data_IF_451054798884
#
_entry.id   IF_451054798884
#
_cell.length_a   1.000
_cell.length_b   1.000
_cell.length_c   1.000
_cell.angle_alpha   90.00
_cell.angle_beta   90.00
_cell.angle_gamma   90.00
#
_symmetry.space_group_name_H-M   'P 1'
#
loop_
_entity.id
_entity.type
_entity.pdbx_description
1 polymer ?
#
# COMPACT_ATOMS: atom_id res chain seq x y z
N UNK A 1 -6.20 2.01 19.08
CA UNK A 1 -7.51 2.48 19.01
C UNK A 1 -7.87 1.94 17.56
N UNK A 2 -9.03 1.06 18.23
CA UNK A 2 -10.00 0.31 17.41
C UNK A 2 -11.01 1.55 16.39
N UNK A 3 -11.69 2.40 17.28
CA UNK A 3 -12.64 3.56 16.46
C UNK A 3 -12.53 3.42 14.97
N UNK A 4 -11.03 3.83 14.59
CA UNK A 4 -10.61 4.53 13.47
C UNK A 4 -9.93 3.60 12.57
N UNK A 5 -10.38 3.51 11.60
CA UNK A 5 -9.63 2.82 10.36
C UNK A 5 -8.53 3.51 10.09
N UNK A 6 -7.78 2.63 9.63
CA UNK A 6 -6.32 3.56 8.72
C UNK A 6 -6.41 3.17 7.78
N UNK A 7 -6.31 3.83 6.47
CA UNK A 7 -6.02 3.84 5.45
C UNK A 7 -5.19 4.17 4.70
N UNK A 8 -4.45 3.54 4.32
CA UNK A 8 -2.77 3.92 3.74
C UNK A 8 -2.73 4.14 2.45
N UNK A 9 -3.07 5.00 1.39
CA UNK A 9 -2.97 5.40 0.32
C UNK A 9 -1.42 5.75 0.09
N UNK A 10 -1.45 5.86 -1.76
CA UNK A 10 -0.61 6.07 -1.90
C UNK A 10 -0.59 5.23 -4.01
N UNK A 11 0.84 5.56 -4.63
CA UNK A 11 0.80 5.05 -5.93
C UNK A 11 1.45 3.99 -5.58
N UNK A 12 0.99 2.64 -6.75
CA UNK A 12 1.80 1.33 -6.86
C UNK A 12 3.41 1.95 -6.55
N UNK A 13 3.55 0.40 -5.73
CA UNK A 13 4.72 0.35 -5.12
C UNK A 13 5.72 0.94 -4.70
N UNK A 14 4.91 1.93 -3.93
CA UNK A 14 5.37 3.37 -2.86
C UNK A 14 6.25 2.55 -1.45
N UNK A 15 5.66 1.48 -1.49
CA UNK A 15 5.82 0.95 -0.05
C UNK A 15 4.67 0.90 0.97
N UNK A 16 3.25 1.18 0.53
CA UNK A 16 2.50 0.51 1.73
C UNK A 16 2.13 -0.71 1.92
N UNK A 17 2.76 -1.59 1.25
CA UNK A 17 2.30 -3.16 1.90
C UNK A 17 3.51 -3.38 3.01
N UNK A 18 5.00 -2.84 2.48
CA UNK A 18 5.48 -2.63 3.85
C UNK A 18 5.53 -2.04 4.45
N UNK A 19 4.85 -0.88 4.88
CA UNK A 19 4.66 -0.29 6.10
C UNK A 19 3.85 -1.23 6.75
N UNK A 20 2.77 -1.50 6.07
CA UNK A 20 1.59 -2.56 7.15
C UNK A 20 2.44 -3.87 7.37
N UNK A 21 3.30 -4.20 6.86
CA UNK A 21 4.13 -5.39 7.95
C UNK A 21 4.90 -4.45 8.59
N UNK A 22 5.92 -3.25 8.51
CA UNK A 22 6.68 -3.57 9.88
C UNK A 22 5.44 -2.82 10.85
N UNK A 23 4.13 -2.00 10.82
CA UNK A 23 3.41 -1.52 12.10
C UNK A 23 2.84 -3.16 12.73
N UNK A 24 2.45 -4.09 11.64
CA UNK A 24 2.62 -5.79 12.38
C UNK A 24 3.89 -6.21 13.27
N UNK A 25 5.10 -5.97 12.49
CA UNK A 25 6.32 -6.14 13.64
C UNK A 25 6.33 -5.44 14.98
N UNK A 26 6.28 -4.36 14.49
CA UNK A 26 5.89 -3.09 15.81
C UNK A 26 5.17 -3.60 16.90
N UNK A 27 4.15 -3.91 16.75
CA UNK A 27 2.54 -4.46 17.32
C UNK A 27 3.45 -5.73 18.23
N UNK A 28 3.56 -6.30 17.52
CA UNK A 28 4.49 -8.25 17.92
C UNK A 28 5.68 -7.63 18.95
N UNK A 29 6.66 -6.83 18.72
CA UNK A 29 7.88 -6.49 19.61
C UNK A 29 7.18 -5.37 20.55
N UNK A 30 5.69 -4.47 20.71
CA UNK A 30 5.16 -4.29 21.69
C UNK A 30 4.44 -5.06 22.94
N UNK A 31 4.61 -6.27 22.07
CA UNK A 31 3.92 -7.19 23.25
C UNK A 31 2.52 -8.53 22.55
N UNK A 32 2.16 -7.11 21.03
CA UNK A 32 0.80 -7.75 20.86
C UNK A 32 1.05 -9.49 20.81
N UNK A 33 -0.17 -10.39 20.83
CA UNK A 33 0.59 -11.75 20.65
C UNK A 33 0.07 -12.05 19.12
N UNK A 34 1.20 -12.40 18.18
CA UNK A 34 1.07 -12.82 16.66
C UNK A 34 -0.13 -13.34 15.99
N UNK A 35 -1.02 -14.28 16.97
CA UNK A 35 -2.35 -14.76 16.69
C UNK A 35 -3.08 -13.58 16.53
N UNK A 36 -3.06 -12.47 17.20
CA UNK A 36 -4.12 -11.42 17.40
C UNK A 36 -3.92 -10.52 15.90
N UNK A 37 -3.03 -10.75 15.48
CA UNK A 37 -2.48 -10.61 13.96
C UNK A 37 -3.16 -11.07 12.97
N UNK A 38 -4.26 -10.67 11.93
CA UNK A 38 -4.52 -11.04 11.30
C UNK A 38 -4.03 -10.29 9.96
N UNK A 39 -3.36 -10.75 8.84
CA UNK A 39 -2.94 -10.46 7.96
C UNK A 39 -3.23 -11.34 6.47
N UNK A 40 -4.00 -9.96 5.77
CA UNK A 40 -4.85 -10.51 4.02
C UNK A 40 -4.09 -9.64 2.97
N UNK A 41 -3.55 -10.57 1.73
CA UNK A 41 -2.90 -9.84 1.11
C UNK A 41 -3.76 -10.19 0.02
N UNK A 42 -4.29 -9.31 -0.80
CA UNK A 42 -5.29 -9.72 -2.02
C UNK A 42 -4.55 -10.28 -3.11
N UNK A 43 -3.65 -9.66 -3.29
CA UNK A 43 -2.97 -9.45 -4.80
C UNK A 43 -2.12 -11.03 -4.51
N UNK A 44 -2.03 -11.05 -3.64
CA UNK A 44 -1.04 -12.98 -3.13
C UNK A 44 -2.32 -13.99 -3.28
N UNK A 45 -1.29 -15.15 -3.99
CA UNK A 45 -1.83 -16.42 -4.11
C UNK A 45 -3.09 -17.43 -3.54
N UNK A 46 -2.28 -16.90 -1.99
CA UNK A 46 -3.66 -17.61 -1.27
C UNK A 46 -4.93 -16.89 -1.31
N UNK A 47 -5.15 -15.66 -1.37
CA UNK A 47 -6.17 -14.83 -1.27
C UNK A 47 -6.72 -14.26 -2.42
N UNK A 48 -5.92 -14.43 -3.30
CA UNK A 48 -6.15 -13.74 -4.58
C UNK A 48 -7.86 -14.17 -5.58
N UNK A 49 -8.26 -15.43 -5.01
CA UNK A 49 -9.47 -15.45 -5.40
C UNK A 49 -10.58 -14.68 -4.71
N UNK A 50 -10.42 -14.05 -3.59
CA UNK A 50 -11.48 -13.51 -2.68
C UNK A 50 -11.69 -12.26 -3.40
N UNK A 51 -12.48 -11.96 -3.78
CA UNK A 51 -13.17 -10.84 -4.63
C UNK A 51 -14.69 -10.21 -4.63
N UNK A 52 -15.45 -11.38 -3.27
CA UNK A 52 -16.88 -10.96 -2.36
C UNK A 52 -16.42 -10.94 -0.94
N UNK A 53 -17.15 -9.83 -0.49
CA UNK A 53 -17.65 -9.77 0.74
C UNK A 53 -17.86 -10.93 1.41
N UNK A 54 -18.70 -11.97 1.47
CA UNK A 54 -18.77 -13.02 1.63
C UNK A 54 -17.31 -13.86 2.19
N UNK A 55 -16.82 -13.95 0.98
CA UNK A 55 -15.10 -14.43 0.93
C UNK A 55 -14.44 -14.21 1.70
N UNK A 56 -14.27 -13.04 2.12
CA UNK A 56 -13.78 -12.02 2.97
C UNK A 56 -13.78 -11.99 4.16
N UNK A 57 -14.88 -12.04 4.58
CA UNK A 57 -15.45 -12.51 5.96
C UNK A 57 -15.07 -13.72 6.27
N UNK A 58 -15.59 -14.96 5.52
CA UNK A 58 -15.55 -16.41 6.00
C UNK A 58 -13.33 -16.67 6.55
N UNK A 59 -13.06 -15.98 5.21
CA UNK A 59 -11.31 -15.88 5.55
C UNK A 59 -10.71 -15.21 7.28
N UNK A 60 -11.22 -14.04 7.49
CA UNK A 60 -11.22 -13.21 8.34
C UNK A 60 -11.43 -13.90 9.93
N UNK A 61 -13.20 -14.36 9.41
CA UNK A 61 -13.75 -15.74 10.66
C UNK A 61 -13.11 -17.14 11.14
N UNK A 62 -12.74 -17.52 10.11
CA UNK A 62 -11.45 -18.61 10.10
C UNK A 62 -9.95 -18.06 10.98
N UNK A 63 -9.81 -17.37 10.36
CA UNK A 63 -8.61 -16.70 11.25
C UNK A 63 -9.08 -16.04 12.63
N UNK A 64 -10.01 -15.30 12.87
CA UNK A 64 -10.24 -14.86 14.38
C UNK A 64 -10.48 -15.93 15.07
N UNK A 65 -11.00 -16.70 14.85
CA UNK A 65 -11.21 -18.26 15.91
C UNK A 65 -9.90 -18.67 16.32
N UNK A 66 -8.52 -18.19 15.96
CA UNK A 66 -7.67 -18.65 16.43
C UNK A 66 -7.14 -17.40 17.30
N UNK A 67 -7.80 -16.15 17.46
CA UNK A 67 -7.34 -15.08 18.28
C UNK A 67 -7.78 -15.34 19.70
N UNK A 68 -7.14 -14.71 20.56
CA UNK A 68 -8.07 -14.29 22.00
C UNK A 68 -9.21 -13.64 21.86
N UNK A 69 -9.90 -14.38 23.06
CA UNK A 69 -11.38 -13.63 22.95
C UNK A 69 -11.26 -12.23 23.60
N UNK A 70 -10.76 -11.88 24.27
CA UNK A 70 -10.56 -10.93 25.06
C UNK A 70 -9.19 -10.03 24.98
N UNK A 71 -8.57 -9.58 23.39
CA UNK A 71 -7.60 -9.38 23.45
C UNK A 71 -8.18 -8.61 21.96
N UNK A 72 -7.47 -6.89 21.73
CA UNK A 72 -7.44 -6.68 20.46
C UNK A 72 -7.05 -7.56 19.26
N UNK A 73 -8.10 -7.81 18.29
CA UNK A 73 -7.33 -8.24 16.68
C UNK A 73 -7.10 -6.98 16.23
N UNK A 74 -6.11 -7.01 15.21
CA UNK A 74 -5.57 -6.30 14.27
C UNK A 74 -5.75 -6.78 12.93
N UNK A 75 -6.18 -6.13 12.68
CA UNK A 75 -6.85 -6.65 11.13
C UNK A 75 -6.47 -6.02 9.75
N UNK A 76 -5.20 -6.18 8.83
CA UNK A 76 -4.52 -5.80 7.69
C UNK A 76 -4.99 -6.55 6.37
N UNK A 77 -5.51 -5.40 5.64
CA UNK A 77 -5.59 -5.74 4.29
C UNK A 77 -5.30 -5.18 3.57
N UNK A 78 -3.99 -5.95 2.55
CA UNK A 78 -3.52 -5.42 1.29
C UNK A 78 -4.54 -5.22 0.02
N UNK A 79 -4.62 -3.65 -0.46
CA UNK A 79 -5.34 -3.69 -2.00
C UNK A 79 -6.68 -4.43 -1.66
N UNK A 80 -7.81 -3.85 -0.93
CA UNK A 80 -8.69 -4.26 -0.34
C UNK A 80 -9.71 -3.38 -1.58
N UNK A 81 -9.63 -2.89 -2.66
CA UNK A 81 -10.21 -2.58 -3.52
C UNK A 81 -10.26 -3.52 -4.26
N UNK A 82 -10.15 -4.75 -4.45
CA UNK A 82 -10.09 -6.42 -5.26
C UNK A 82 -11.42 -6.84 -4.45
N UNK A 83 -12.11 -6.30 -3.47
CA UNK A 83 -13.42 -6.88 -2.74
C UNK A 83 -14.45 -5.85 -3.18
N UNK A 84 -15.05 -6.13 -3.75
CA UNK A 84 -16.41 -5.71 -4.51
C UNK A 84 -17.17 -4.88 -3.09
N UNK A 85 -17.76 -4.27 -2.87
CA UNK A 85 -18.49 -3.59 -1.58
C UNK A 85 -18.09 -3.60 -0.26
N UNK A 86 -16.39 -3.96 -0.06
CA UNK A 86 -15.66 -4.41 1.50
C UNK A 86 -16.22 -2.79 2.40
N UNK A 87 -16.47 -2.37 2.03
CA UNK A 87 -16.94 -0.56 2.81
C UNK A 87 -18.02 -1.09 4.46
N UNK A 88 -18.52 -2.34 4.05
CA UNK A 88 -19.80 -2.45 5.00
C UNK A 88 -19.17 -3.28 5.82
N UNK A 89 -18.34 -4.75 5.28
CA UNK A 89 -17.76 -5.59 5.99
C UNK A 89 -16.38 -4.70 6.62
N UNK A 90 -15.64 -3.72 6.65
CA UNK A 90 -14.85 -3.15 6.95
C UNK A 90 -15.32 -2.13 8.54
N UNK A 91 -16.70 -1.91 7.99
CA UNK A 91 -17.63 -0.99 9.29
C UNK A 91 -17.95 -1.93 10.23
N UNK A 92 -18.52 -3.42 9.88
CA UNK A 92 -19.19 -4.03 10.63
C UNK A 92 -17.94 -4.65 11.37
N UNK A 93 -16.70 -5.18 11.01
CA UNK A 93 -15.70 -5.41 11.92
C UNK A 93 -15.21 -4.34 12.40
N UNK A 94 -14.98 -2.99 12.52
CA UNK A 94 -14.60 -2.33 13.62
C UNK A 94 -15.79 -2.05 14.09
N UNK A 95 -17.05 -2.03 13.95
CA UNK A 95 -17.76 -1.91 15.54
C UNK A 95 -17.64 -3.14 16.32
N UNK A 96 -16.96 -4.87 15.55
CA UNK A 96 -16.96 -5.30 16.67
C UNK A 96 -16.11 -5.38 17.18
N UNK A 97 -14.78 -4.06 17.18
CA UNK A 97 -13.82 -4.14 17.88
C UNK A 97 -12.35 -4.24 17.29
N UNK A 98 -12.53 -4.39 15.69
CA UNK A 98 -11.19 -4.86 15.36
C UNK A 98 -10.30 -3.10 15.28
N UNK A 99 -8.95 -3.52 15.07
CA UNK A 99 -7.85 -2.50 15.12
C UNK A 99 -8.36 -2.77 13.56
N UNK A 100 -8.20 -1.57 12.67
CA UNK A 100 -8.20 -2.46 11.23
C UNK A 100 -7.20 -1.66 10.22
N UNK A 101 -6.05 -1.95 9.50
CA UNK A 101 -5.62 -1.09 9.00
C UNK A 101 -5.80 -1.98 7.42
N UNK A 102 -6.23 -0.92 6.38
CA UNK A 102 -6.21 -1.17 4.60
C UNK A 102 -5.43 -0.48 3.62
N UNK A 103 -5.04 -0.83 2.49
CA UNK A 103 -4.21 -0.33 2.07
C UNK A 103 -5.06 -0.34 0.89
N UNK A 104 -4.75 0.68 -0.21
CA UNK A 104 -5.65 0.67 -2.24
C UNK A 104 -4.65 1.92 -2.77
N UNK A 105 -5.10 1.32 -3.94
CA UNK A 105 -4.49 2.20 -4.69
C UNK A 105 -4.93 3.56 -5.11
N UNK A 106 -4.12 4.49 -5.07
CA UNK A 106 -5.02 6.31 -4.89
C UNK A 106 -6.38 6.11 -6.01
N UNK A 107 -6.42 5.89 -7.03
CA UNK A 107 -7.54 6.06 -7.93
C UNK A 107 -8.70 5.27 -7.68
N UNK A 108 -8.68 4.09 -6.84
CA UNK A 108 -9.93 3.99 -6.14
C UNK A 108 -10.46 4.52 -5.02
N UNK A 109 -9.23 4.33 -4.04
CA UNK A 109 -9.62 5.20 -2.79
C UNK A 109 -9.71 6.46 -2.44
N UNK A 110 -9.66 7.45 -3.49
CA UNK A 110 -10.17 8.87 -3.72
C UNK A 110 -10.86 9.13 -4.46
N UNK A 111 -11.65 8.03 -5.18
CA UNK A 111 -13.21 8.11 -5.76
C UNK A 111 -13.98 8.76 -5.57
N UNK A 112 -14.07 9.70 -3.99
CA UNK A 112 -14.85 9.16 -3.37
C UNK A 112 -16.18 8.41 -2.48
N UNK A 113 -15.69 7.46 -2.99
CA UNK A 113 -16.39 6.50 -2.63
C UNK A 113 -16.49 6.26 -1.37
N UNK A 114 -14.67 5.90 -1.13
CA UNK A 114 -14.51 5.26 0.31
C UNK A 114 -15.06 6.76 1.26
N UNK A 115 -14.78 7.85 0.51
CA UNK A 115 -15.47 8.62 1.57
C UNK A 115 -17.04 8.96 2.02
N UNK A 116 -17.67 8.71 1.13
CA UNK A 116 -19.45 8.95 1.39
C UNK A 116 -19.80 7.48 1.97
N UNK A 117 -18.96 6.44 2.30
CA UNK A 117 -19.19 5.11 2.96
C UNK A 117 -18.92 5.21 4.35
N UNK A 118 -17.73 5.55 4.28
CA UNK A 118 -17.26 5.54 6.13
C UNK A 118 -16.95 6.82 6.46
N UNK A 119 -17.28 8.35 6.17
CA UNK A 119 -17.45 9.58 6.75
C UNK A 119 -17.24 9.44 8.22
N UNK A 120 -15.97 10.30 8.61
CA UNK A 120 -15.68 10.39 9.44
C UNK A 120 -15.38 8.99 10.92
N UNK A 121 -14.94 8.01 9.70
CA UNK A 121 -14.74 6.89 10.49
C UNK A 121 -13.30 5.83 10.08
N UNK A 122 -12.63 6.47 9.35
CA UNK A 122 -11.31 6.51 8.94
C UNK A 122 -10.17 7.38 9.10
N UNK A 123 -8.68 7.51 8.96
CA UNK A 123 -7.72 8.71 8.76
C UNK A 123 -6.87 8.14 7.83
N UNK A 124 -6.87 8.41 6.88
CA UNK A 124 -5.60 8.87 5.40
C UNK A 124 -4.51 8.66 5.72
N UNK A 125 -3.47 7.87 5.08
CA UNK A 125 -2.04 8.11 5.63
C UNK A 125 -1.53 8.06 4.17
N UNK A 126 -0.80 9.41 3.98
CA UNK A 126 -0.43 9.45 2.25
C UNK A 126 0.90 8.47 2.28
N UNK A 127 1.18 7.79 1.45
CA UNK A 127 2.78 7.36 1.29
C UNK A 127 3.09 7.51 -0.06
N UNK A 128 3.92 8.48 0.25
CA UNK A 128 4.70 8.93 -1.03
C UNK A 128 5.85 7.84 -1.49
N UNK A 129 6.45 8.02 -2.59
CA UNK A 129 7.63 7.36 -2.83
C UNK A 129 8.58 8.12 -1.62
N UNK A 130 9.98 7.36 -1.61
CA UNK A 130 11.11 7.87 -0.73
C UNK A 130 11.46 9.63 -0.94
N UNK A 131 11.54 10.04 -0.31
CA UNK A 131 11.93 11.58 -0.07
C UNK A 131 13.50 11.36 -0.01
N UNK A 132 14.65 12.49 -0.62
CA UNK A 132 15.68 12.31 -0.89
C UNK A 132 16.43 11.67 0.52
N UNK A 133 16.08 12.70 1.88
CA UNK A 133 16.67 12.10 3.40
C UNK A 133 16.35 10.56 3.46
N UNK A 134 15.28 9.78 2.89
CA UNK A 134 14.91 8.25 2.86
C UNK A 134 15.82 7.60 2.12
N UNK A 135 15.91 8.52 0.24
CA UNK A 135 16.57 7.68 -0.37
C UNK A 135 17.90 7.24 -0.04
N UNK A 136 18.43 8.54 0.80
CA UNK A 136 19.87 8.31 1.35
C UNK A 136 20.03 6.90 2.29
N UNK A 137 18.93 7.30 3.03
CA UNK A 137 19.18 6.40 4.32
C UNK A 137 18.72 4.88 3.69
N UNK A 138 17.97 4.45 2.55
CA UNK A 138 17.66 3.20 1.57
C UNK A 138 19.16 2.96 1.44
N UNK A 139 19.87 3.75 0.27
CA UNK A 139 21.05 3.37 -0.06
C UNK A 139 22.13 3.30 1.68
N UNK A 140 22.04 3.87 2.51
CA UNK A 140 23.02 3.54 3.45
C UNK A 140 22.18 2.17 3.99
N UNK A 141 21.42 1.86 4.41
CA UNK A 141 20.84 0.33 4.79
C UNK A 141 21.06 -0.64 3.73
N UNK A 142 21.28 -0.63 2.42
CA UNK A 142 21.66 -1.83 1.44
C UNK A 142 22.76 -1.72 1.14
N UNK A 143 24.16 -1.14 2.09
CA UNK A 143 25.15 -0.96 2.11
C UNK A 143 25.88 -0.22 0.98
N UNK A 144 25.47 0.94 -0.30
CA UNK A 144 25.61 1.22 -0.86
C UNK A 144 26.53 2.48 -1.09
N UNK A 145 27.21 2.93 -1.89
CA UNK A 145 28.18 4.29 -1.63
C UNK A 145 27.38 5.63 -2.01
N UNK A 146 27.84 6.66 -0.49
CA UNK A 146 26.66 7.42 -0.95
C UNK A 146 27.69 8.39 -1.43
N UNK A 147 27.98 9.59 -2.53
CA UNK A 147 28.97 10.29 -2.34
C UNK A 147 29.07 11.33 -1.51
N UNK A 148 30.32 11.73 -1.53
CA UNK A 148 30.55 12.95 -0.14
C UNK A 148 29.76 14.12 -0.48
N UNK A 149 29.54 14.51 -2.37
CA UNK A 149 28.83 15.72 -2.68
C UNK A 149 27.55 15.30 -2.55
N UNK A 150 26.43 15.56 -1.99
CA UNK A 150 25.68 15.40 -1.91
C UNK A 150 24.19 16.03 -2.90
N UNK A 151 25.05 17.05 -3.41
CA UNK A 151 24.64 17.40 -5.00
C UNK A 151 24.51 16.61 -6.32
N UNK A 152 25.12 15.47 -5.95
CA UNK A 152 25.28 14.47 -7.05
C UNK A 152 24.68 13.73 -6.82
N UNK A 153 24.06 13.13 -5.74
CA UNK A 153 23.73 12.04 -5.10
C UNK A 153 21.80 12.66 -5.02
N UNK A 154 22.08 13.46 -5.09
CA UNK A 154 20.37 14.45 -5.44
C UNK A 154 20.05 14.69 -7.18
N UNK A 155 20.99 14.97 -8.16
CA UNK A 155 20.90 14.58 -9.50
C UNK A 155 20.76 13.23 -9.84
N UNK A 156 21.40 12.08 -9.20
CA UNK A 156 21.00 10.85 -9.21
C UNK A 156 19.53 10.55 -9.33
N UNK A 157 19.18 10.73 -7.34
CA UNK A 157 17.59 11.32 -6.91
C UNK A 157 16.81 11.32 -8.09
N UNK A 158 16.84 12.65 -8.64
CA UNK A 158 16.08 13.16 -9.72
C UNK A 158 15.47 12.48 -10.85
N UNK A 159 16.35 11.55 -11.36
CA UNK A 159 16.50 10.78 -12.17
C UNK A 159 16.25 9.55 -12.41
N UNK A 160 16.40 8.62 -11.37
CA UNK A 160 16.32 7.53 -11.06
C UNK A 160 15.08 7.45 -10.37
N UNK A 161 14.29 8.24 -9.90
CA UNK A 161 13.06 8.51 -9.00
C UNK A 161 13.44 7.88 -7.57
N UNK A 162 12.17 7.70 -6.77
CA UNK A 162 11.79 7.24 -5.48
C UNK A 162 11.22 6.68 -5.22
N UNK A 163 11.13 5.42 -6.14
CA UNK A 163 10.81 4.14 -5.56
C UNK A 163 11.53 3.20 -4.93
N UNK A 164 11.53 2.70 -3.97
CA UNK A 164 11.65 2.24 -2.69
C UNK A 164 12.74 1.02 -3.34
N UNK A 165 11.99 0.32 -4.04
CA UNK A 165 12.55 -1.10 -5.12
C UNK A 165 13.40 -0.44 -5.79
N UNK A 166 13.86 0.55 -6.91
CA UNK A 166 14.51 0.99 -7.51
C UNK A 166 15.77 0.84 -6.96
N UNK A 167 16.13 2.01 -5.60
CA UNK A 167 17.26 2.03 -4.77
C UNK A 167 18.10 0.44 -4.95
N UNK A 168 17.57 -0.71 -5.15
CA UNK A 168 18.26 -2.01 -4.89
C UNK A 168 19.02 -2.31 -6.01
N UNK A 169 18.58 -1.79 -7.04
CA UNK A 169 19.68 -1.75 -8.24
C UNK A 169 20.76 -1.02 -8.05
N UNK A 170 21.84 -1.77 -8.99
CA UNK A 170 23.21 -0.90 -9.29
C UNK A 170 23.38 -0.29 -10.61
N UNK A 171 23.06 -0.79 -11.64
CA UNK A 171 23.12 -0.02 -12.75
C UNK A 171 22.05 1.25 -13.13
N UNK A 172 22.19 2.24 -13.71
CA UNK A 172 21.44 3.56 -13.93
C UNK A 172 20.41 2.23 -14.90
N UNK A 173 20.54 2.25 -16.25
CA UNK A 173 19.49 0.93 -17.00
C UNK A 173 18.56 0.55 -16.66
N UNK A 174 18.92 -0.78 -14.89
CA UNK A 174 18.09 -1.43 -14.47
C UNK A 174 17.20 -0.52 -13.83
N UNK A 175 17.42 0.50 -12.72
CA UNK A 175 16.48 1.37 -12.35
C UNK A 175 15.32 2.37 -13.36
N UNK A 176 16.39 2.85 -14.39
CA UNK A 176 15.45 2.81 -15.51
C UNK A 176 14.62 2.22 -16.14
N UNK A 177 14.38 0.80 -16.67
CA UNK A 177 13.77 0.26 -17.00
C UNK A 177 12.70 -0.17 -16.09
N UNK A 178 12.68 -0.16 -14.70
CA UNK A 178 12.11 -0.52 -13.55
C UNK A 178 11.16 0.62 -13.26
N UNK A 179 11.37 1.78 -13.28
CA UNK A 179 11.14 2.60 -13.12
C UNK A 179 9.99 3.01 -14.24
N UNK A 180 10.30 2.47 -15.55
CA UNK A 180 9.00 2.72 -16.62
C UNK A 180 7.91 1.39 -16.52
N UNK A 181 8.93 0.59 -16.30
CA UNK A 181 7.83 -0.50 -15.84
C UNK A 181 6.60 -0.30 -14.98
N UNK A 182 7.41 0.58 -13.83
CA UNK A 182 6.44 0.72 -12.41
C UNK A 182 5.21 1.81 -13.31
N UNK A 183 5.44 3.34 -13.89
CA UNK A 183 4.79 3.82 -14.19
C UNK A 183 3.84 3.37 -15.62
N UNK A 184 4.10 2.39 -16.31
CA UNK A 184 3.14 2.10 -16.86
C UNK A 184 2.37 0.99 -16.47
N UNK A 185 2.64 0.18 -15.49
CA UNK A 185 1.58 -0.21 -14.39
C UNK A 185 0.30 0.41 -13.80
N UNK A 186 1.04 1.35 -13.47
CA UNK A 186 0.54 2.89 -13.05
C UNK A 186 -0.56 3.51 -14.03
N UNK A 187 -0.31 3.52 -15.58
CA UNK A 187 -1.21 3.98 -16.36
C UNK A 187 -2.46 3.08 -16.56
N UNK A 188 -2.00 1.78 -16.57
CA UNK A 188 -2.47 0.91 -17.08
C UNK A 188 -3.91 0.41 -16.23
N UNK A 189 -3.28 0.88 -14.73
CA UNK A 189 -4.20 -0.52 -13.87
C UNK A 189 -5.00 0.68 -12.96
N UNK A 190 -4.52 2.22 -13.12
CA UNK A 190 -5.06 3.01 -11.32
C UNK A 190 -5.46 4.40 -12.78
N UNK A 191 -4.97 4.61 -13.86
CA UNK A 191 -5.56 5.61 -14.82
C UNK A 191 -6.44 5.19 -15.77
N UNK A 192 -6.31 4.01 -16.51
CA UNK A 192 -6.99 3.78 -17.34
C UNK A 192 -8.53 2.92 -17.17
N UNK A 193 -8.08 1.79 -16.28
CA UNK A 193 -9.21 1.56 -16.07
C UNK A 193 -10.33 2.72 -15.21
N UNK A 194 -9.58 3.81 -14.25
CA UNK A 194 -10.48 4.47 -13.79
C UNK A 194 -11.13 5.40 -14.58
N UNK A 195 -10.91 5.71 -15.43
CA UNK A 195 -11.01 7.28 -16.91
C UNK A 195 -11.11 7.12 -17.58
N UNK A 196 -11.51 6.96 -18.77
CA UNK A 196 -12.09 6.36 -20.13
C UNK A 196 -10.88 7.01 -20.83
N UNK A 197 -9.54 6.78 -20.84
CA UNK A 197 -8.88 7.63 -22.00
C UNK A 197 -8.56 7.33 -22.98
N UNK A 198 -9.54 8.01 -23.54
CA UNK A 198 -9.45 7.46 -25.13
C UNK A 198 -8.27 7.62 -26.16
N UNK A 199 -7.55 8.06 -25.63
CA UNK A 199 -5.69 8.60 -26.61
C UNK A 199 -4.65 8.40 -26.24
N UNK A 200 -4.67 6.82 -25.69
CA UNK A 200 -3.29 6.73 -25.15
C UNK A 200 -1.89 7.23 -25.91
N UNK A 201 -1.64 7.20 -27.02
CA UNK A 201 -0.80 8.16 -27.58
C UNK A 201 -0.39 10.17 -27.18
N UNK A 202 -1.55 10.38 -26.72
CA UNK A 202 -1.76 11.53 -26.07
C UNK A 202 -1.31 11.71 -24.93
N UNK A 203 -1.40 11.09 -23.94
CA UNK A 203 -0.95 10.95 -22.88
C UNK A 203 0.51 10.56 -22.61
N UNK A 204 1.06 9.35 -23.25
CA UNK A 204 2.10 9.37 -23.25
C UNK A 204 3.40 10.67 -23.90
N UNK A 205 2.85 11.29 -24.98
CA UNK A 205 3.56 12.58 -25.07
C UNK A 205 3.07 13.49 -23.72
N UNK A 206 2.32 13.37 -22.82
CA UNK A 206 2.07 14.52 -21.82
C UNK A 206 2.97 14.02 -20.67
N UNK A 207 3.29 12.53 -20.97
CA UNK A 207 4.60 12.12 -20.12
C UNK A 207 6.04 12.49 -19.83
N UNK A 208 6.39 12.74 -21.61
CA UNK A 208 7.41 13.25 -21.91
C UNK A 208 8.29 14.79 -21.57
N UNK A 209 7.24 15.64 -21.07
CA UNK A 209 7.29 16.79 -21.14
C UNK A 209 7.51 17.07 -19.39
#
# INVERSE_FOLDING_TARGET
ETEIIKVLIGVRRCGKSSIMRMIADELIERGVDRKNIIFISLDLRPHKKIRTTDALENVIDLKSEQCDRDSIKYLFIDEIQNVVGFEETINALREEGFSIFITGSNGYLLSGELATKLTGRYIEFEISTLSFSEYLGMKAFLGKEISVHLENEFVSYIREGGFPYAVRFDSYEDKHSYTESVIDEIYEKDIRRNKKIRHKQLFNKLMVY
#
